data_IF_587362028182
#
_entry.id   IF_587362028182
#
_cell.length_a   1.000
_cell.length_b   1.000
_cell.length_c   1.000
_cell.angle_alpha   90.00
_cell.angle_beta   90.00
_cell.angle_gamma   90.00
#
_symmetry.space_group_name_H-M   'P 1'
#
loop_
_entity.id
_entity.type
_entity.pdbx_description
1 polymer ?
#
# COMPACT_ATOMS: atom_id res chain seq x y z
N UNK A 1 33.91 3.28 -13.73
CA UNK A 1 34.42 4.43 -12.49
C UNK A 1 34.11 5.61 -12.96
N UNK A 2 32.29 5.87 -12.82
CA UNK A 2 32.08 7.37 -12.46
C UNK A 2 31.27 7.65 -11.61
N UNK A 3 31.27 7.41 -10.24
CA UNK A 3 30.25 7.83 -9.36
C UNK A 3 29.62 9.34 -10.01
N UNK A 4 28.15 9.41 -10.53
CA UNK A 4 27.47 10.24 -10.82
C UNK A 4 27.15 10.81 -9.54
N UNK A 5 27.53 11.49 -8.56
CA UNK A 5 27.36 11.99 -7.69
C UNK A 5 26.25 12.53 -7.61
N UNK A 6 24.85 11.77 -7.17
CA UNK A 6 23.46 12.68 -6.83
C UNK A 6 23.54 13.85 -6.00
N UNK A 7 23.02 15.16 -6.73
CA UNK A 7 22.87 15.98 -6.00
C UNK A 7 21.95 15.21 -5.08
N UNK A 8 22.63 15.35 -3.51
CA UNK A 8 21.73 15.43 -2.45
C UNK A 8 20.70 16.51 -2.49
N UNK A 9 19.69 16.72 -2.98
CA UNK A 9 18.60 17.91 -3.06
C UNK A 9 18.87 18.08 -1.32
N UNK A 10 19.10 18.65 -0.92
CA UNK A 10 18.60 19.34 1.02
C UNK A 10 17.62 19.27 1.29
N UNK A 11 16.82 18.40 1.61
CA UNK A 11 15.37 18.17 1.76
C UNK A 11 15.29 19.42 3.35
N UNK A 12 15.00 20.61 2.73
CA UNK A 12 14.41 21.33 3.79
C UNK A 12 13.36 21.12 4.25
N UNK A 13 13.59 20.44 5.26
CA UNK A 13 12.72 20.01 6.64
C UNK A 13 11.30 21.56 6.85
N UNK A 14 10.65 20.83 6.84
CA UNK A 14 9.40 22.08 7.24
C UNK A 14 8.97 22.19 8.22
N UNK A 15 9.43 23.31 8.80
CA UNK A 15 9.46 23.78 10.16
C UNK A 15 7.71 24.09 10.42
N UNK A 16 7.50 23.39 11.62
CA UNK A 16 6.09 23.26 11.89
C UNK A 16 6.08 23.58 13.89
N UNK A 17 5.17 23.60 14.01
CA UNK A 17 4.77 23.28 15.50
C UNK A 17 3.49 23.21 15.75
N UNK A 18 2.74 22.34 16.62
CA UNK A 18 1.08 21.75 16.91
C UNK A 18 1.04 22.82 18.29
N UNK A 19 -0.09 23.31 18.36
CA UNK A 19 -1.14 23.91 19.53
C UNK A 19 -2.47 22.93 19.13
N UNK A 20 -2.30 22.25 19.68
CA UNK A 20 -3.87 21.51 19.92
C UNK A 20 -5.20 22.23 19.57
N UNK A 21 -6.13 22.27 19.08
CA UNK A 21 -6.16 21.40 17.68
C UNK A 21 -5.31 21.47 16.61
N UNK A 22 -4.10 22.67 16.30
CA UNK A 22 -4.19 23.24 15.22
C UNK A 22 -2.61 22.43 15.08
N UNK A 23 -1.83 22.49 14.24
CA UNK A 23 -0.96 21.98 13.38
C UNK A 23 -0.70 23.35 12.41
N UNK A 24 0.86 23.97 12.34
CA UNK A 24 1.34 25.72 11.97
C UNK A 24 2.32 24.92 10.78
N UNK A 25 2.26 25.23 10.04
CA UNK A 25 3.81 25.49 9.08
C UNK A 25 4.19 26.44 8.00
N UNK A 26 5.58 27.03 8.63
CA UNK A 26 6.13 27.91 8.12
C UNK A 26 6.99 27.62 6.69
N UNK A 27 6.25 28.15 5.67
CA UNK A 27 6.73 28.20 4.14
C UNK A 27 7.33 29.63 3.59
N UNK A 28 8.34 29.54 3.48
CA UNK A 28 9.19 30.63 3.05
C UNK A 28 8.46 30.93 0.91
N UNK A 29 8.33 32.33 1.14
CA UNK A 29 8.59 33.50 1.62
C UNK A 29 7.46 33.42 2.97
N UNK A 30 8.01 33.98 3.88
CA UNK A 30 6.80 34.21 4.58
C UNK A 30 5.18 34.15 5.28
N UNK A 31 5.03 32.87 5.30
CA UNK A 31 3.65 32.28 4.86
C UNK A 31 3.70 31.14 5.85
N UNK A 32 2.58 31.17 6.90
CA UNK A 32 2.27 30.26 7.65
C UNK A 32 0.68 29.42 7.33
N UNK A 33 0.97 28.07 6.97
CA UNK A 33 0.03 27.20 6.82
C UNK A 33 -0.83 26.97 8.17
N UNK A 34 -2.04 26.76 8.64
CA UNK A 34 -2.77 26.41 9.75
C UNK A 34 -3.45 25.41 9.74
N UNK A 35 -3.49 23.98 9.50
CA UNK A 35 -4.22 22.79 9.75
C UNK A 35 -5.10 22.77 10.95
N UNK A 36 -6.71 22.73 11.08
CA UNK A 36 -7.07 22.28 12.40
C UNK A 36 -7.59 20.93 12.23
N UNK A 37 -7.07 20.34 13.11
CA UNK A 37 -7.51 18.73 13.32
C UNK A 37 -9.29 18.89 13.87
N UNK A 38 -9.59 18.12 12.76
CA UNK A 38 -11.43 17.92 13.52
C UNK A 38 -11.93 16.73 13.30
N UNK A 39 -11.32 15.58 12.90
CA UNK A 39 -10.99 14.37 13.08
C UNK A 39 -10.02 13.01 13.52
N UNK A 40 -10.68 11.89 13.53
CA UNK A 40 -9.50 10.82 13.83
C UNK A 40 -9.08 10.16 12.58
N UNK A 41 -9.67 10.79 11.41
CA UNK A 41 -9.52 10.18 10.19
C UNK A 41 -7.97 10.80 9.41
N UNK A 42 -6.77 10.00 9.16
CA UNK A 42 -5.83 10.16 9.14
C UNK A 42 -5.28 10.67 7.13
N UNK A 43 -4.99 11.40 6.96
CA UNK A 43 -4.80 12.10 5.70
C UNK A 43 -3.46 11.61 4.63
N UNK A 44 -3.85 11.64 3.64
CA UNK A 44 -2.81 11.39 2.25
C UNK A 44 -2.63 12.88 1.37
N UNK A 45 -1.63 12.74 0.62
CA UNK A 45 -1.44 13.65 -0.39
C UNK A 45 -2.79 13.98 -1.07
N UNK A 46 -3.48 13.10 -1.69
CA UNK A 46 -4.72 13.55 -1.97
C UNK A 46 -6.38 13.41 -1.69
N UNK A 47 -6.12 13.44 -0.38
CA UNK A 47 -7.23 13.88 0.82
C UNK A 47 -6.79 15.18 1.57
N UNK A 48 -5.49 15.54 1.45
CA UNK A 48 -5.10 16.29 2.58
C UNK A 48 -5.89 17.75 2.88
N UNK A 49 -7.03 17.63 2.19
CA UNK A 49 -8.25 19.20 2.03
C UNK A 49 -9.45 18.77 2.58
N UNK A 50 -9.93 17.01 2.87
CA UNK A 50 -10.92 16.88 3.71
C UNK A 50 -10.03 16.60 5.63
N UNK A 51 -11.56 16.19 6.23
CA UNK A 51 -11.21 16.22 7.21
C UNK A 51 -10.31 17.37 8.40
N UNK A 52 -10.68 17.92 7.97
CA UNK A 52 -9.87 19.41 8.61
C UNK A 52 -10.21 20.94 7.94
N UNK A 53 -9.98 21.70 8.65
CA UNK A 53 -9.39 23.03 8.14
C UNK A 53 -8.53 23.77 7.75
N UNK A 54 -7.84 23.92 6.54
CA UNK A 54 -7.02 24.72 6.32
C UNK A 54 -7.01 26.41 6.35
N UNK A 55 -5.64 26.95 6.88
CA UNK A 55 -5.89 28.50 7.03
C UNK A 55 -4.42 28.65 6.32
N UNK A 56 -4.57 30.03 5.45
CA UNK A 56 -2.98 30.42 5.58
C UNK A 56 -2.98 32.13 5.77
N UNK A 57 -1.71 32.07 6.21
CA UNK A 57 -1.34 33.43 7.03
C UNK A 57 0.05 34.04 6.53
N UNK A 58 0.14 35.29 6.65
CA UNK A 58 1.35 36.23 6.31
C UNK A 58 2.31 36.84 7.89
N UNK A 59 2.95 36.31 7.73
CA UNK A 59 4.02 36.57 8.48
C UNK A 59 5.28 37.81 8.19
N UNK A 60 5.88 38.62 8.91
CA UNK A 60 6.95 39.46 8.53
C UNK A 60 7.98 38.92 8.16
N UNK A 61 8.46 37.96 9.34
CA UNK A 61 9.56 36.86 9.10
C UNK A 61 9.57 35.89 9.49
N UNK A 62 10.68 34.62 9.22
CA UNK A 62 10.87 33.25 10.59
C UNK A 62 10.75 33.70 11.46
N UNK A 63 11.55 34.54 12.25
CA UNK A 63 11.38 34.61 13.63
C UNK A 63 9.54 34.74 14.35
N UNK A 64 9.21 35.55 13.31
CA UNK A 64 7.96 36.28 14.06
C UNK A 64 7.14 34.88 13.70
N UNK A 65 6.90 33.61 13.08
CA UNK A 65 6.57 32.05 13.18
C UNK A 65 6.40 31.89 15.02
N UNK A 66 7.60 31.73 15.57
CA UNK A 66 7.32 30.92 16.97
C UNK A 66 6.72 31.99 17.52
N UNK A 67 6.49 33.28 17.58
CA UNK A 67 5.42 33.66 18.38
C UNK A 67 4.17 33.65 17.90
N UNK A 68 3.73 33.56 16.76
CA UNK A 68 2.95 33.42 15.96
C UNK A 68 1.90 32.91 16.31
N UNK A 69 0.44 33.34 16.16
CA UNK A 69 -1.14 33.39 16.85
C UNK A 69 -1.88 33.83 15.95
N UNK A 70 -2.83 32.85 14.94
CA UNK A 70 -3.57 33.08 14.23
C UNK A 70 -4.89 33.57 14.57
N UNK A 71 -5.21 33.47 16.14
CA UNK A 71 -6.05 34.58 16.57
C UNK A 71 -6.34 36.24 16.22
N UNK A 72 -5.04 36.71 16.28
CA UNK A 72 -4.39 37.88 16.48
C UNK A 72 -4.16 38.32 15.19
N UNK A 73 -4.24 37.79 13.58
CA UNK A 73 -4.19 38.00 12.26
C UNK A 73 -5.51 37.23 11.64
N UNK A 74 -5.86 38.54 10.99
CA UNK A 74 -7.03 38.20 9.99
C UNK A 74 -6.32 37.51 8.79
N UNK A 75 -7.40 36.70 7.96
CA UNK A 75 -6.70 35.81 7.27
C UNK A 75 -7.04 36.44 5.58
N UNK A 76 -6.06 36.33 4.93
CA UNK A 76 -6.52 36.61 3.59
C UNK A 76 -7.69 36.33 2.94
N UNK A 77 -7.86 37.11 1.84
CA UNK A 77 -9.48 36.62 1.15
C UNK A 77 -8.79 35.31 0.36
N UNK A 78 -9.24 34.18 0.76
CA UNK A 78 -8.73 32.92 -0.28
C UNK A 78 -7.71 32.27 0.29
N UNK A 79 -8.05 31.23 0.18
CA UNK A 79 -7.33 29.74 0.26
C UNK A 79 -6.77 29.28 -0.65
N UNK A 80 -5.50 28.85 -0.81
CA UNK A 80 -4.54 28.21 -1.88
C UNK A 80 -3.10 27.37 -1.33
N UNK A 81 -2.87 26.48 -1.08
CA UNK A 81 -1.74 25.80 -0.84
C UNK A 81 -0.96 25.83 -1.92
N UNK A 82 0.04 26.24 -2.59
CA UNK A 82 1.34 26.37 -3.11
C UNK A 82 2.31 25.68 -2.44
N UNK A 83 2.69 24.66 -2.41
CA UNK A 83 4.06 23.78 -1.94
C UNK A 83 4.04 22.60 -3.07
N UNK A 84 5.73 22.40 -3.46
CA UNK A 84 6.00 20.92 -4.18
C UNK A 84 5.60 20.10 -3.46
N UNK A 85 4.92 18.96 -4.39
CA UNK A 85 4.77 17.66 -3.38
C UNK A 85 5.37 16.97 -2.55
N UNK A 86 6.74 16.94 -2.37
CA UNK A 86 7.25 16.74 -1.63
C UNK A 86 7.05 17.59 0.10
N UNK A 87 6.71 18.59 0.05
CA UNK A 87 6.78 19.05 0.95
C UNK A 87 5.47 19.40 1.61
N UNK A 88 4.07 19.13 0.54
CA UNK A 88 2.87 18.66 1.01
C UNK A 88 2.66 17.17 1.73
N UNK A 89 3.61 16.48 1.22
CA UNK A 89 4.06 15.12 1.82
C UNK A 89 3.90 15.06 3.14
N UNK A 90 5.49 16.09 3.74
CA UNK A 90 5.82 16.01 4.89
C UNK A 90 5.02 17.20 5.62
N UNK A 91 4.19 17.56 5.33
CA UNK A 91 3.36 18.60 6.05
C UNK A 91 1.83 17.44 6.50
N UNK A 92 1.10 16.65 5.50
CA UNK A 92 0.40 15.42 5.89
C UNK A 92 1.41 14.35 6.83
N UNK A 93 2.12 14.19 6.78
CA UNK A 93 2.73 13.06 7.71
C UNK A 93 3.11 14.21 9.03
N UNK A 94 3.18 15.20 9.18
CA UNK A 94 3.17 16.04 10.30
C UNK A 94 1.48 16.39 10.95
N UNK A 95 1.20 16.20 10.03
CA UNK A 95 -0.89 15.97 10.62
C UNK A 95 -1.36 14.84 10.88
N UNK A 96 -0.52 13.86 10.66
CA UNK A 96 -1.17 12.32 10.95
C UNK A 96 -0.27 11.82 12.02
N UNK A 97 1.12 12.36 12.49
CA UNK A 97 1.21 12.39 13.61
C UNK A 97 0.71 13.15 14.76
N UNK A 98 0.47 14.35 14.67
CA UNK A 98 -0.41 15.01 15.70
C UNK A 98 -1.77 14.25 15.66
N UNK A 99 -2.49 14.21 14.58
CA UNK A 99 -3.60 12.84 14.56
C UNK A 99 -3.50 11.95 16.35
N UNK A 100 -2.60 11.09 15.88
CA UNK A 100 -2.33 9.75 16.31
C UNK A 100 -2.15 10.61 18.23
N UNK A 101 -1.02 11.11 17.94
CA UNK A 101 -0.89 12.12 19.29
C UNK A 101 -2.24 12.06 20.13
N UNK A 102 -2.75 13.30 19.71
CA UNK A 102 -4.04 13.71 20.40
C UNK A 102 -5.00 12.92 19.77
N UNK A 103 -5.06 11.40 19.64
CA UNK A 103 -6.15 10.62 19.22
C UNK A 103 -7.44 10.42 20.25
N UNK A 104 -7.41 10.62 21.78
CA UNK A 104 -7.95 10.45 22.35
C UNK A 104 -9.08 11.54 22.60
N UNK A 105 -8.22 12.55 22.30
CA UNK A 105 -8.92 13.72 22.65
C UNK A 105 -9.81 14.30 21.37
N UNK A 106 -9.39 14.15 20.38
CA UNK A 106 -10.07 13.79 18.77
C UNK A 106 -11.46 12.73 19.45
N UNK A 107 -11.25 11.65 19.67
CA UNK A 107 -12.48 10.45 19.84
C UNK A 107 -13.37 11.63 20.73
N UNK A 108 -13.21 12.41 21.07
CA UNK A 108 -14.12 12.44 22.63
C UNK A 108 -14.70 13.85 21.71
N UNK A 109 -14.39 14.55 20.78
CA UNK A 109 -15.52 15.94 20.36
C UNK A 109 -16.46 14.95 19.48
N UNK A 110 -17.47 15.30 19.66
CA UNK A 110 -18.61 16.07 19.05
C UNK A 110 -18.89 15.17 17.40
N UNK A 111 -19.39 14.40 17.05
CA UNK A 111 -19.10 14.31 15.55
C UNK A 111 -18.09 13.43 14.67
N UNK A 112 -16.90 13.26 15.69
CA UNK A 112 -15.90 12.49 15.35
C UNK A 112 -16.08 11.43 15.45
N UNK A 113 -15.32 11.08 13.69
CA UNK A 113 -15.24 9.44 13.22
C UNK A 113 -13.98 9.01 13.91
N UNK A 114 -14.51 8.21 15.05
CA UNK A 114 -13.65 6.87 15.39
C UNK A 114 -13.70 5.95 14.79
N UNK A 115 -12.85 5.25 13.77
CA UNK A 115 -13.38 3.96 13.29
C UNK A 115 -13.34 2.78 13.94
N UNK A 116 -12.89 3.12 15.45
CA UNK A 116 -12.81 1.95 16.32
C UNK A 116 -14.23 2.14 17.76
N UNK A 117 -15.27 3.03 17.19
CA UNK A 117 -15.84 3.45 17.94
C UNK A 117 -16.83 2.84 18.20
N UNK A 118 -17.81 1.52 19.11
CA UNK A 118 -18.91 0.84 19.15
C UNK A 118 -18.76 -0.25 17.67
N UNK A 119 -17.49 -1.08 17.35
CA UNK A 119 -16.81 -2.08 16.93
C UNK A 119 -16.67 -2.95 17.68
N UNK A 120 -16.84 -4.01 17.27
CA UNK A 120 -16.75 -5.38 17.84
C UNK A 120 -15.63 -6.01 17.11
N UNK A 121 -14.96 -5.77 15.85
CA UNK A 121 -13.52 -6.63 15.64
C UNK A 121 -12.83 -5.82 14.46
N UNK A 122 -12.45 -6.17 14.12
CA UNK A 122 -10.88 -5.71 13.37
C UNK A 122 -10.79 -6.81 12.40
N UNK A 123 -11.15 -6.08 11.05
CA UNK A 123 -10.32 -7.26 9.99
C UNK A 123 -9.41 -6.31 9.38
N UNK A 124 -8.49 -7.12 8.94
CA UNK A 124 -7.20 -7.27 8.55
C UNK A 124 -6.74 -7.78 6.70
N UNK A 125 -6.93 -6.78 5.77
CA UNK A 125 -6.96 -7.85 4.24
C UNK A 125 -5.61 -7.05 3.58
N UNK A 126 -4.85 -7.64 2.52
CA UNK A 126 -3.91 -7.56 1.38
C UNK A 126 -4.05 -6.58 0.40
N UNK A 127 -5.59 -6.09 -0.12
CA UNK A 127 -5.62 -5.22 -0.20
C UNK A 127 -6.88 -4.19 -0.26
N UNK A 128 -6.88 -2.82 -1.06
CA UNK A 128 -8.17 -2.24 -0.79
C UNK A 128 -9.28 -2.55 -1.25
N UNK A 129 -9.01 -3.59 -2.36
CA UNK A 129 -10.35 -4.09 -3.15
C UNK A 129 -10.82 -5.76 -2.63
N UNK A 130 -9.98 -6.22 -1.79
CA UNK A 130 -9.87 -7.09 -0.85
C UNK A 130 -11.04 -5.90 0.48
N UNK A 131 -10.66 -5.24 1.03
CA UNK A 131 -11.21 -4.23 1.88
C UNK A 131 -12.25 -3.83 1.80
N UNK A 132 -12.72 -3.49 0.34
CA UNK A 132 -14.09 -3.41 0.00
C UNK A 132 -14.87 -4.40 0.07
N UNK A 133 -14.56 -5.70 -0.64
CA UNK A 133 -15.39 -6.76 -0.27
C UNK A 133 -15.71 -7.21 1.14
N UNK A 134 -14.97 -7.37 1.86
CA UNK A 134 -14.53 -7.41 3.29
C UNK A 134 -15.81 -6.41 3.76
N UNK A 135 -15.50 -5.32 3.81
CA UNK A 135 -16.17 -4.20 4.73
C UNK A 135 -18.10 -4.55 3.85
N UNK A 136 -17.89 -5.29 2.50
CA UNK A 136 -19.74 -5.62 2.68
C UNK A 136 -20.14 -6.88 2.58
N UNK A 137 -19.19 -7.69 2.94
CA UNK A 137 -19.69 -9.34 2.86
C UNK A 137 -19.73 -9.05 4.80
N UNK A 138 -18.81 -8.86 5.78
CA UNK A 138 -18.88 -8.70 7.12
C UNK A 138 -20.01 -7.79 7.95
N UNK A 139 -21.17 -8.17 8.58
CA UNK A 139 -21.94 -7.71 9.39
C UNK A 139 -21.19 -6.19 10.20
N UNK A 140 -22.50 -5.23 10.27
CA UNK A 140 -21.32 -4.62 10.94
C UNK A 140 -22.00 -4.64 12.35
N UNK A 141 -21.43 -4.42 13.76
CA UNK A 141 -20.47 -3.11 13.47
C UNK A 141 -18.93 -4.30 13.83
N UNK A 142 -18.05 -3.06 12.53
CA UNK A 142 -16.62 -3.46 11.99
C UNK A 142 -15.59 -2.59 11.97
N UNK A 143 -14.84 -2.54 12.01
CA UNK A 143 -13.23 -1.80 11.21
C UNK A 143 -12.67 -2.96 9.89
N UNK A 144 -12.30 -2.32 9.33
CA UNK A 144 -11.49 -2.94 8.11
C UNK A 144 -10.38 -1.89 7.88
N UNK A 145 -9.26 -2.82 8.16
CA UNK A 145 -7.75 -2.25 7.43
C UNK A 145 -7.59 -2.56 6.13
N UNK A 146 -7.44 -2.14 5.17
CA UNK A 146 -6.84 -2.84 3.73
C UNK A 146 -5.69 -2.34 3.75
N UNK A 147 -4.06 -3.39 2.95
CA UNK A 147 -3.36 -3.07 2.75
C UNK A 147 -3.01 -2.72 1.16
N UNK A 148 -2.38 -1.94 0.43
CA UNK A 148 -2.54 -0.66 -0.50
C UNK A 148 -1.04 -1.35 -1.63
N UNK A 149 -0.54 -2.20 -0.96
CA UNK A 149 0.76 -2.57 -1.97
C UNK A 149 0.86 -4.11 -2.16
N UNK A 150 1.13 -4.69 -3.42
CA UNK A 150 1.72 -5.78 -3.19
C UNK A 150 2.88 -6.53 -2.44
N UNK A 151 3.05 -7.13 -1.74
CA UNK A 151 4.35 -7.63 -1.01
C UNK A 151 5.29 -8.69 -2.03
N UNK A 152 4.47 -9.35 -3.09
CA UNK A 152 5.12 -10.39 -4.22
C UNK A 152 6.17 -9.75 -4.65
N UNK A 153 6.21 -8.26 -5.26
CA UNK A 153 6.98 -7.47 -5.67
C UNK A 153 7.92 -6.39 -5.02
N UNK A 154 8.87 -6.31 -5.61
CA UNK A 154 9.80 -4.99 -4.54
C UNK A 154 10.51 -5.55 -3.50
N UNK A 155 11.60 -5.26 -2.92
CA UNK A 155 11.99 -5.29 -1.89
C UNK A 155 10.95 -5.78 -0.58
N UNK A 156 11.36 -6.03 0.55
CA UNK A 156 10.76 -6.26 2.16
C UNK A 156 11.46 -5.56 2.91
N UNK A 157 12.46 -5.53 2.59
CA UNK A 157 14.32 -5.81 3.64
C UNK A 157 13.99 -4.45 4.50
N UNK A 158 14.20 -4.96 5.74
CA UNK A 158 13.33 -4.12 6.76
C UNK A 158 12.02 -3.14 6.91
N UNK A 159 10.88 -3.86 6.35
CA UNK A 159 9.43 -3.00 5.80
C UNK A 159 9.16 -2.29 6.80
N UNK A 160 9.08 -3.72 8.17
CA UNK A 160 8.70 -2.67 9.71
C UNK A 160 9.45 -1.86 10.26
N UNK A 161 10.83 -1.03 9.30
CA UNK A 161 11.37 -0.10 9.89
C UNK A 161 11.23 1.20 8.43
N UNK A 162 11.84 2.08 8.93
CA UNK A 162 11.46 3.97 8.34
C UNK A 162 12.54 3.38 6.95
N UNK A 163 13.82 3.13 7.32
CA UNK A 163 15.03 2.65 5.88
C UNK A 163 14.25 2.23 5.46
N UNK A 164 13.69 0.43 5.24
CA UNK A 164 13.50 -0.21 4.59
C UNK A 164 11.80 0.16 4.00
N UNK A 165 11.14 1.00 4.19
CA UNK A 165 10.35 1.48 3.64
C UNK A 165 10.51 2.50 2.64
N UNK A 166 11.49 3.48 2.89
CA UNK A 166 12.34 4.52 1.79
C UNK A 166 12.81 3.87 0.64
N UNK A 167 13.80 2.51 0.79
CA UNK A 167 14.61 1.90 0.14
C UNK A 167 13.10 1.19 -1.33
N UNK A 168 12.24 0.64 -0.02
CA UNK A 168 11.27 -0.03 -0.98
C UNK A 168 9.83 1.23 -1.86
N UNK A 169 10.00 2.41 -1.22
CA UNK A 169 9.17 3.48 -2.43
C UNK A 169 10.02 3.60 -3.27
N UNK A 170 11.45 3.81 -3.21
CA UNK A 170 12.50 4.21 -4.19
C UNK A 170 12.57 2.90 -5.37
N UNK A 171 12.48 1.79 -4.80
CA UNK A 171 12.37 0.73 -5.78
C UNK A 171 11.07 1.02 -6.88
N UNK A 172 10.46 1.22 -6.25
CA UNK A 172 8.63 1.44 -6.90
C UNK A 172 8.65 2.62 -7.51
N UNK A 173 8.86 3.92 -7.04
CA UNK A 173 9.18 4.67 -7.98
C UNK A 173 9.81 4.03 -9.58
N UNK A 174 10.83 3.91 -9.35
CA UNK A 174 11.89 3.62 -10.49
C UNK A 174 11.42 2.58 -11.26
N UNK A 175 10.98 1.41 -10.86
CA UNK A 175 10.55 0.52 -11.52
C UNK A 175 9.08 0.25 -11.66
N UNK A 176 8.10 0.62 -11.29
CA UNK A 176 6.92 0.54 -11.49
C UNK A 176 5.85 1.85 -11.81
N UNK A 177 5.85 1.76 -12.94
CA UNK A 177 4.28 2.70 -13.44
C UNK A 177 3.47 2.87 -12.58
N UNK A 178 3.43 3.81 -11.64
CA UNK A 178 1.77 3.38 -10.71
C UNK A 178 0.80 4.75 -11.30
N UNK A 179 -0.12 5.13 -12.10
CA UNK A 179 -1.31 5.37 -11.96
C UNK A 179 -1.74 6.19 -11.01
N UNK A 180 -1.29 6.22 -9.91
CA UNK A 180 -1.51 6.85 -8.31
C UNK A 180 -0.78 8.02 -8.60
N UNK A 181 -1.16 9.54 -7.33
CA UNK A 181 -0.50 10.14 -7.43
C UNK A 181 0.81 10.18 -6.58
N UNK A 182 2.12 10.50 -6.93
CA UNK A 182 2.90 10.44 -6.69
C UNK A 182 3.35 10.24 -4.97
N UNK A 183 3.50 9.77 -3.80
CA UNK A 183 3.40 9.32 -2.20
C UNK A 183 2.25 8.95 -1.83
N UNK A 184 1.00 9.11 -2.89
CA UNK A 184 -0.25 8.50 -2.56
C UNK A 184 0.16 6.98 -1.86
N UNK A 185 0.59 6.20 -2.46
CA UNK A 185 1.18 4.28 -1.62
C UNK A 185 1.50 4.17 -0.41
N UNK A 186 2.57 5.62 -0.36
CA UNK A 186 3.51 5.64 0.78
C UNK A 186 2.57 6.03 1.88
N UNK A 187 1.50 7.19 1.90
CA UNK A 187 0.73 7.66 2.79
C UNK A 187 -0.05 6.67 3.25
N UNK A 188 -0.54 5.51 2.59
CA UNK A 188 -1.46 5.22 2.46
C UNK A 188 -1.08 3.57 3.24
N UNK A 189 0.64 3.19 2.92
CA UNK A 189 0.85 2.25 3.88
C UNK A 189 1.41 3.14 5.33
N UNK A 190 2.05 3.84 5.58
CA UNK A 190 1.96 4.81 6.80
C UNK A 190 1.11 4.56 7.55
N UNK A 191 -0.54 5.04 6.51
CA UNK A 191 -1.46 5.56 7.99
C UNK A 191 -2.25 4.10 8.31
N UNK A 192 -2.53 3.32 7.39
CA UNK A 192 -2.54 1.35 7.84
C UNK A 192 -1.56 0.97 9.07
N UNK A 193 -0.08 1.15 9.11
CA UNK A 193 0.46 1.29 10.55
C UNK A 193 -0.06 2.13 11.71
N UNK A 194 -0.05 3.27 11.12
CA UNK A 194 -0.71 4.01 12.47
C UNK A 194 -2.02 3.43 13.11
N UNK A 195 -2.92 2.85 11.73
CA UNK A 195 -4.52 2.26 12.05
C UNK A 195 -4.29 1.22 12.65
N UNK A 196 -3.04 0.43 12.77
CA UNK A 196 -2.98 -1.07 13.22
C UNK A 196 -2.53 -0.69 14.85
N UNK A 197 -1.57 0.06 15.24
CA UNK A 197 -0.88 0.75 15.97
C UNK A 197 -2.10 1.29 17.00
N UNK A 198 -3.10 1.73 16.11
CA UNK A 198 -4.36 2.48 17.32
C UNK A 198 -5.86 1.35 17.49
N UNK A 199 -5.73 -0.07 17.26
CA UNK A 199 -6.14 -0.97 17.20
C UNK A 199 -6.61 -0.80 19.11
N UNK A 200 -7.65 -0.80 19.72
CA UNK A 200 -8.04 -1.17 20.91
C UNK A 200 -7.49 -2.62 21.12
N UNK A 201 -6.69 -3.03 22.76
CA UNK A 201 -6.34 -4.02 22.64
C UNK A 201 -7.80 -5.24 23.04
N UNK A 202 -8.61 -4.70 23.47
CA UNK A 202 -9.76 -5.62 23.68
C UNK A 202 -10.68 -6.21 22.44
N UNK A 203 -10.42 -5.70 21.21
CA UNK A 203 -10.57 -5.96 20.29
C UNK A 203 -10.24 -7.96 19.24
N UNK A 204 -11.08 -8.50 19.00
CA UNK A 204 -10.61 -9.35 18.11
C UNK A 204 -9.97 -9.06 16.61
N UNK A 205 -8.80 -9.61 16.29
CA UNK A 205 -8.10 -9.14 14.68
C UNK A 205 -9.10 -10.47 14.03
N UNK A 206 -9.38 -10.26 12.81
CA UNK A 206 -9.33 -11.13 12.17
C UNK A 206 -8.53 -11.06 10.29
N UNK A 207 -7.66 -11.39 10.64
CA UNK A 207 -6.63 -11.22 9.07
C UNK A 207 -6.77 -12.42 8.06
N UNK A 208 -7.13 -12.00 6.68
CA UNK A 208 -7.52 -12.43 5.93
C UNK A 208 -6.84 -12.80 4.62
N UNK A 209 -6.58 -13.70 4.12
CA UNK A 209 -5.59 -14.31 3.52
C UNK A 209 -5.61 -15.68 2.35
N UNK A 210 -5.27 -15.82 1.58
CA UNK A 210 -4.61 -16.94 0.41
C UNK A 210 -3.66 -17.10 0.36
N UNK A 211 -3.48 -18.06 -1.06
CA UNK A 211 -2.21 -18.95 -0.92
C UNK A 211 -1.29 -18.71 -2.21
N UNK A 212 -1.40 -17.32 -2.17
CA UNK A 212 -0.33 -16.60 -2.83
C UNK A 212 0.67 -16.19 -2.28
N UNK A 213 1.78 -15.47 -3.26
CA UNK A 213 2.79 -14.92 -2.33
C UNK A 213 3.11 -13.33 -1.86
N UNK A 214 1.74 -12.85 -2.17
CA UNK A 214 1.57 -11.20 -1.70
C UNK A 214 1.34 -12.15 -0.81
N UNK A 215 -0.08 -11.92 -0.14
CA UNK A 215 -1.14 -12.46 0.68
C UNK A 215 -0.14 -13.63 1.85
N UNK A 216 0.45 -14.44 1.98
CA UNK A 216 1.59 -15.13 2.46
C UNK A 216 2.29 -14.43 3.10
N UNK A 217 2.97 -13.68 2.15
CA UNK A 217 4.39 -12.17 2.64
C UNK A 217 3.50 -11.30 3.60
N UNK A 218 2.39 -10.81 3.31
CA UNK A 218 1.45 -9.93 3.86
C UNK A 218 1.14 -10.71 5.45
N UNK A 219 0.78 -11.74 5.16
CA UNK A 219 0.35 -12.51 6.77
C UNK A 219 1.70 -12.44 7.34
N UNK A 220 3.05 -12.62 6.69
CA UNK A 220 3.81 -12.87 7.73
C UNK A 220 4.32 -11.40 8.27
N UNK A 221 4.13 -10.06 7.73
CA UNK A 221 4.16 -8.91 7.99
C UNK A 221 3.64 -8.35 8.55
N UNK A 222 2.29 -8.45 8.54
CA UNK A 222 1.38 -7.96 9.65
C UNK A 222 1.25 -8.93 10.97
N UNK A 223 1.55 -10.19 11.43
CA UNK A 223 1.75 -10.07 12.80
C UNK A 223 2.99 -10.43 13.39
N UNK A 224 3.95 -9.85 12.39
CA UNK A 224 5.72 -9.04 13.12
C UNK A 224 4.90 -8.11 13.42
N UNK A 225 4.29 -7.07 12.96
CA UNK A 225 3.69 -6.18 13.20
C UNK A 225 2.97 -6.00 14.87
N UNK A 226 2.15 -7.04 14.79
CA UNK A 226 1.13 -7.36 15.83
C UNK A 226 1.71 -7.71 17.09
N UNK A 227 2.94 -8.23 16.71
CA UNK A 227 3.68 -8.99 17.46
C UNK A 227 3.59 -8.43 19.44
N UNK A 228 3.69 -7.19 19.50
CA UNK A 228 3.38 -6.47 20.88
C UNK A 228 2.24 -6.37 21.16
N UNK A 229 0.78 -6.64 20.45
CA UNK A 229 -0.38 -6.60 21.02
C UNK A 229 -0.80 -7.88 21.50
N UNK A 230 -1.94 -7.27 22.85
CA UNK A 230 -2.81 -8.64 23.59
C UNK A 230 -3.76 -8.75 22.79
N UNK A 231 -4.46 -8.73 21.71
CA UNK A 231 -5.55 -8.76 20.84
C UNK A 231 -5.82 -10.04 20.14
N UNK A 232 -6.62 -10.83 20.50
CA UNK A 232 -7.27 -12.11 20.25
C UNK A 232 -7.20 -12.01 18.56
N UNK A 233 -6.11 -13.22 17.71
CA UNK A 233 -6.05 -13.05 16.38
C UNK A 233 -6.69 -14.52 15.45
N UNK A 234 -7.33 -14.05 15.07
CA UNK A 234 -7.41 -15.26 14.02
C UNK A 234 -7.49 -15.20 12.28
N UNK A 235 -6.95 -16.13 12.44
CA UNK A 235 -6.20 -16.56 10.60
C UNK A 235 -7.36 -17.01 9.59
N UNK A 236 -7.86 -15.79 9.14
CA UNK A 236 -8.86 -16.23 7.80
C UNK A 236 -8.44 -17.00 6.51
N UNK A 237 -7.96 -18.13 6.11
CA UNK A 237 -7.35 -18.81 5.07
C UNK A 237 -8.94 -19.05 4.22
N UNK A 238 -9.06 -17.97 3.17
CA UNK A 238 -10.18 -18.27 2.71
C UNK A 238 -9.94 -19.21 1.62
N UNK A 239 -8.73 -19.73 1.03
CA UNK A 239 -9.00 -21.10 0.10
C UNK A 239 -9.47 -22.35 1.06
N UNK A 240 -8.81 -22.50 2.14
CA UNK A 240 -9.11 -23.61 2.96
C UNK A 240 -10.81 -23.64 3.46
N UNK A 241 -10.97 -22.01 3.91
CA UNK A 241 -12.88 -21.97 4.07
C UNK A 241 -13.81 -22.18 3.21
N UNK A 242 -12.91 -21.70 1.59
CA UNK A 242 -14.08 -21.81 0.49
C UNK A 242 -14.12 -23.25 0.43
N UNK A 243 -13.08 -23.74 0.18
CA UNK A 243 -13.11 -25.02 -0.31
C UNK A 243 -13.92 -26.32 1.19
N UNK A 244 -14.03 -25.53 2.44
CA UNK A 244 -14.59 -26.79 3.35
C UNK A 244 -16.15 -26.23 3.34
N UNK A 245 -16.71 -24.85 2.73
CA UNK A 245 -18.32 -24.65 3.64
C UNK A 245 -18.80 -24.09 2.12
N UNK A 246 -18.24 -23.71 0.66
CA UNK A 246 -18.52 -23.32 -0.24
C UNK A 246 -19.02 -24.56 -1.45
N UNK A 247 -17.87 -24.56 -1.42
CA UNK A 247 -17.54 -25.70 -2.83
C UNK A 247 -17.79 -27.31 -2.60
N UNK A 248 -17.65 -27.79 -3.38
CA UNK A 248 -17.75 -29.55 -3.32
C UNK A 248 -16.14 -29.60 -3.83
N UNK A 249 -15.76 -30.93 -3.04
CA UNK A 249 -14.18 -31.35 -4.39
C UNK A 249 -13.77 -31.22 -5.39
N UNK A 250 -14.97 -31.38 -6.53
CA UNK A 250 -15.15 -30.81 -7.89
C UNK A 250 -14.68 -29.70 -8.57
N UNK A 251 -15.17 -28.71 -7.93
CA UNK A 251 -15.08 -27.25 -8.59
C UNK A 251 -13.63 -26.43 -8.26
N UNK A 252 -12.24 -27.04 -9.26
CA UNK A 252 -11.11 -26.67 -8.67
C UNK A 252 -10.87 -24.97 -8.96
N UNK A 253 -10.55 -24.48 -8.25
CA UNK A 253 -9.98 -23.43 -7.05
C UNK A 253 -9.26 -21.90 -8.19
N UNK A 254 -10.73 -21.36 -8.99
CA UNK A 254 -10.27 -19.95 -9.58
C UNK A 254 -9.62 -18.95 -9.11
N UNK A 255 -10.20 -18.70 -7.29
CA UNK A 255 -9.21 -17.56 -6.75
C UNK A 255 -8.00 -17.84 -6.68
N UNK A 256 -7.17 -16.70 -6.64
CA UNK A 256 -6.16 -16.32 -6.49
C UNK A 256 -6.06 -15.63 -5.40
N UNK A 257 -6.53 -14.57 -4.99
CA UNK A 257 -6.58 -13.49 -4.72
C UNK A 257 -8.04 -13.22 -3.40
N UNK A 258 -8.16 -12.68 -2.31
CA UNK A 258 -8.96 -12.45 -1.27
C UNK A 258 -10.06 -11.31 -2.21
N UNK A 259 -9.91 -10.62 -2.99
CA UNK A 259 -10.36 -9.99 -3.39
C UNK A 259 -11.20 -10.41 -4.71
N UNK A 260 -10.89 -11.90 -4.86
CA UNK A 260 -11.53 -12.06 -6.01
C UNK A 260 -13.36 -12.99 -5.58
N UNK A 261 -13.18 -13.25 -4.08
CA UNK A 261 -14.90 -13.41 -3.44
C UNK A 261 -15.52 -12.61 -3.54
N UNK A 262 -16.64 -12.69 -3.77
CA UNK A 262 -18.17 -12.30 -3.79
C UNK A 262 -18.46 -11.71 -2.53
N UNK A 263 -18.71 -10.78 -2.08
CA UNK A 263 -18.93 -10.37 -0.64
C UNK A 263 -19.94 -10.94 -0.01
N UNK A 264 -21.37 -12.04 -0.81
CA UNK A 264 -22.05 -13.51 -0.21
C UNK A 264 -21.23 -14.03 0.30
N UNK A 265 -20.14 -14.91 -0.03
CA UNK A 265 -19.15 -15.79 -0.17
C UNK A 265 -18.46 -15.40 1.08
N UNK A 266 -18.12 -14.41 1.44
CA UNK A 266 -17.23 -13.47 3.02
C UNK A 266 -18.01 -13.61 4.09
N UNK A 267 -19.31 -13.31 3.55
CA UNK A 267 -20.41 -13.40 4.65
C UNK A 267 -20.70 -14.73 5.17
N UNK A 268 -20.83 -15.59 4.46
CA UNK A 268 -20.90 -17.24 4.67
C UNK A 268 -19.70 -17.52 5.59
N UNK A 269 -18.66 -17.55 5.20
CA UNK A 269 -17.25 -17.50 5.59
C UNK A 269 -17.06 -16.63 7.08
N UNK A 270 -17.69 -15.62 7.06
CA UNK A 270 -17.02 -14.96 8.74
C UNK A 270 -18.30 -15.38 9.51
N UNK A 271 -19.54 -16.10 8.83
CA UNK A 271 -20.55 -17.10 9.53
C UNK A 271 -20.41 -18.33 10.65
N UNK A 272 -19.31 -18.96 9.19
CA UNK A 272 -18.76 -20.29 9.76
C UNK A 272 -17.41 -20.28 10.52
N UNK A 273 -16.97 -18.77 11.23
CA UNK A 273 -15.85 -18.23 11.57
C UNK A 273 -15.80 -19.43 13.14
N UNK A 274 -16.85 -19.69 13.91
CA UNK A 274 -16.80 -20.71 15.22
C UNK A 274 -16.45 -21.66 15.30
N UNK A 275 -16.06 -22.28 14.16
CA UNK A 275 -14.46 -23.08 13.82
C UNK A 275 -12.81 -23.05 13.61
N UNK A 276 -12.94 -21.41 13.24
CA UNK A 276 -11.47 -20.81 13.51
C UNK A 276 -11.05 -20.52 14.61
N UNK A 277 -10.06 -21.90 14.87
CA UNK A 277 -8.75 -21.15 16.59
C UNK A 277 -8.38 -20.48 16.42
N UNK A 278 -8.43 -19.73 17.26
CA UNK A 278 -7.36 -18.14 17.44
C UNK A 278 -6.12 -18.95 17.53
N UNK A 279 -4.82 -18.27 16.93
CA UNK A 279 -3.80 -18.57 16.64
C UNK A 279 -3.29 -18.65 18.11
N UNK A 280 -2.27 -19.64 18.24
CA UNK A 280 -1.25 -19.79 19.49
C UNK A 280 -0.19 -19.23 19.45
N UNK A 281 0.42 -19.13 20.43
CA UNK A 281 1.85 -18.29 20.76
C UNK A 281 3.09 -19.69 19.76
N UNK A 282 2.88 -20.39 19.80
CA UNK A 282 3.72 -21.37 18.57
C UNK A 282 3.43 -21.05 17.50
N UNK A 283 2.73 -21.03 16.87
CA UNK A 283 2.54 -20.46 15.71
C UNK A 283 2.55 -19.37 14.98
N UNK A 284 2.33 -18.02 16.29
CA UNK A 284 3.00 -16.78 16.18
C UNK A 284 4.33 -16.43 15.97
N UNK A 285 5.08 -17.17 17.07
CA UNK A 285 6.23 -17.08 17.16
C UNK A 285 6.65 -17.99 15.79
N UNK A 286 6.43 -18.50 15.10
CA UNK A 286 6.96 -19.12 13.87
C UNK A 286 6.62 -18.23 12.43
N UNK A 287 5.66 -17.55 12.58
CA UNK A 287 5.50 -16.60 11.91
C UNK A 287 6.48 -15.81 12.57
N UNK A 288 6.61 -15.22 13.39
CA UNK A 288 7.75 -14.54 13.25
C UNK A 288 9.29 -14.31 12.73
N UNK A 289 9.53 -15.79 13.33
CA UNK A 289 10.98 -16.27 12.54
C UNK A 289 10.80 -16.09 11.18
N UNK A 290 9.62 -16.28 10.43
CA UNK A 290 9.71 -16.33 8.85
C UNK A 290 9.91 -14.90 8.45
N UNK A 291 9.07 -13.91 9.40
CA UNK A 291 9.55 -12.91 8.85
C UNK A 291 10.78 -12.22 8.81
N UNK A 292 11.33 -12.31 10.05
CA UNK A 292 12.69 -11.83 10.33
C UNK A 292 13.43 -12.85 8.89
N UNK A 293 13.59 -13.76 9.38
CA UNK A 293 13.98 -14.35 7.56
C UNK A 293 14.09 -13.46 6.70
N UNK A 294 12.93 -13.20 6.04
CA UNK A 294 12.23 -12.30 4.66
C UNK A 294 12.59 -10.89 4.94
N UNK A 295 12.28 -10.71 6.01
CA UNK A 295 13.11 -9.03 5.71
C UNK A 295 14.38 -8.82 6.45
N UNK A 296 15.26 -9.64 5.93
CA UNK A 296 17.15 -9.89 5.64
C UNK A 296 17.08 -9.93 3.90
N UNK A 297 15.92 -10.73 3.74
CA UNK A 297 16.45 -11.07 1.51
C UNK A 297 16.18 -9.34 1.04
N UNK A 298 16.88 -9.51 -0.35
CA UNK A 298 17.09 -8.22 -0.95
C UNK A 298 16.78 -8.78 -1.98
N UNK A 299 16.18 -9.56 -2.45
CA UNK A 299 15.41 -9.60 -3.86
C UNK A 299 14.19 -9.24 -3.89
N UNK A 300 13.30 -9.36 -4.95
CA UNK A 300 12.41 -8.21 -5.58
C UNK A 300 11.00 -8.95 -5.98
N UNK A 301 11.38 -10.30 -6.48
CA UNK A 301 10.39 -11.00 -6.36
C UNK A 301 10.15 -12.34 -5.84
N UNK A 302 8.64 -12.35 -5.43
CA UNK A 302 8.73 -13.89 -4.60
C UNK A 302 7.08 -15.06 -5.23
N UNK A 303 8.09 -16.12 -4.91
CA UNK A 303 6.25 -16.92 -5.47
C UNK A 303 5.84 -17.75 -4.65
N UNK A 304 4.58 -18.71 -4.75
CA UNK A 304 4.83 -19.34 -3.37
C UNK A 304 4.49 -20.55 -3.99
N UNK A 305 5.31 -21.94 -3.30
CA UNK A 305 4.96 -22.89 -3.86
C UNK A 305 5.54 -24.02 -2.82
N UNK A 306 4.76 -25.08 -2.62
CA UNK A 306 4.72 -25.75 -1.70
C UNK A 306 4.95 -25.56 0.09
N UNK A 307 3.56 -24.46 0.01
CA UNK A 307 3.59 -23.90 1.02
C UNK A 307 4.64 -22.68 1.83
N UNK A 308 5.14 -22.56 1.22
CA UNK A 308 6.76 -21.55 1.12
C UNK A 308 6.91 -20.41 0.35
N UNK A 309 7.59 -19.18 1.06
CA UNK A 309 7.60 -17.92 0.32
C UNK A 309 8.82 -18.32 -0.12
N UNK A 310 9.37 -18.15 -1.72
CA UNK A 310 10.66 -18.34 -2.62
C UNK A 310 10.43 -17.39 -3.18
N UNK A 311 12.18 -16.70 -2.33
CA UNK A 311 12.70 -15.78 -3.34
C UNK A 311 13.37 -16.16 -5.03
N UNK A 312 13.05 -15.48 -5.91
CA UNK A 312 13.08 -15.55 -7.31
C UNK A 312 13.87 -14.64 -8.08
N UNK A 313 14.68 -15.14 -9.01
CA UNK A 313 15.40 -13.74 -9.98
C UNK A 313 14.35 -12.94 -10.42
N UNK A 314 14.26 -11.51 -10.53
CA UNK A 314 14.04 -10.85 -10.96
C UNK A 314 13.60 -10.74 -12.49
N UNK A 315 14.65 -11.41 -13.20
CA UNK A 315 14.57 -11.39 -14.64
C UNK A 315 13.43 -13.34 -14.78
N UNK A 316 12.90 -13.97 -13.48
CA UNK A 316 12.13 -15.05 -13.70
C UNK A 316 11.09 -15.03 -14.98
N UNK A 317 10.31 -14.44 -15.00
CA UNK A 317 9.38 -14.21 -16.29
C UNK A 317 10.06 -13.55 -17.93
N UNK A 318 10.83 -13.69 -17.57
CA UNK A 318 11.53 -12.96 -19.07
C UNK A 318 11.42 -13.79 -20.01
N UNK A 319 12.12 -15.02 -19.91
CA UNK A 319 12.00 -15.50 -21.21
C UNK A 319 9.81 -16.19 -21.36
N UNK A 320 8.85 -16.08 -20.63
CA UNK A 320 7.78 -16.04 -21.07
C UNK A 320 7.65 -15.05 -21.61
N UNK A 321 7.81 -13.75 -21.73
CA UNK A 321 7.58 -12.59 -21.80
C UNK A 321 7.98 -12.66 -23.46
N UNK A 322 9.21 -13.08 -23.74
CA UNK A 322 10.19 -13.07 -24.78
C UNK A 322 9.33 -14.07 -25.75
N UNK A 323 8.94 -15.17 -25.37
CA UNK A 323 8.48 -16.49 -25.86
C UNK A 323 6.72 -16.04 -26.69
N UNK A 324 5.97 -15.29 -25.36
CA UNK A 324 4.48 -14.76 -25.71
C UNK A 324 4.48 -13.87 -26.79
N UNK A 325 5.80 -12.86 -26.77
CA UNK A 325 5.62 -11.90 -28.09
C UNK A 325 6.35 -12.71 -29.67
N UNK A 326 7.18 -13.79 -29.37
CA UNK A 326 7.25 -14.81 -30.24
C UNK A 326 5.68 -15.49 -30.98
N UNK A 327 5.64 -15.94 -30.21
CA UNK A 327 3.97 -16.28 -30.80
C UNK A 327 2.81 -15.71 -31.26
N UNK A 328 2.67 -14.12 -30.84
CA UNK A 328 2.26 -13.11 -31.54
C UNK A 328 2.78 -12.74 -32.44
N UNK A 329 4.03 -12.93 -32.55
CA UNK A 329 4.66 -12.76 -34.43
C UNK A 329 4.42 -13.88 -35.06
N UNK A 330 4.32 -14.94 -34.64
CA UNK A 330 3.79 -16.02 -35.60
C UNK A 330 2.34 -15.64 -36.03
N UNK A 331 1.63 -15.30 -35.13
CA UNK A 331 0.09 -15.28 -35.54
C UNK A 331 0.18 -13.94 -36.29
N UNK A 332 1.08 -13.40 -36.93
CA UNK A 332 0.94 -11.92 -37.94
C UNK A 332 1.42 -12.51 -39.64
N UNK A 333 0.60 -11.94 -40.35
CA UNK A 333 1.34 -12.16 -41.65
C UNK A 333 2.54 -11.72 -41.90
N UNK A 334 3.01 -10.58 -41.48
CA UNK A 334 3.69 -9.81 -41.12
C UNK A 334 4.53 -9.11 -39.87
N UNK A 335 5.51 -9.45 -39.40
CA UNK A 335 6.25 -9.04 -38.22
C UNK A 335 6.25 -7.66 -37.79
N UNK A 336 5.24 -7.18 -37.28
CA UNK A 336 4.91 -5.62 -36.37
C UNK A 336 5.15 -5.51 -35.06
N UNK A 337 5.45 -4.38 -34.44
CA UNK A 337 5.01 -3.67 -33.36
C UNK A 337 3.71 -4.49 -32.61
N UNK A 338 3.79 -4.94 -31.64
CA UNK A 338 2.50 -5.29 -30.80
C UNK A 338 2.41 -4.24 -29.21
N UNK A 339 1.00 -4.45 -29.44
CA UNK A 339 0.53 -3.29 -28.15
C UNK A 339 1.10 -3.89 -27.08
N UNK A 340 2.04 -3.30 -25.71
CA UNK A 340 2.33 -4.19 -24.48
C UNK A 340 1.22 -4.63 -23.81
N UNK A 341 -0.13 -3.83 -23.44
CA UNK A 341 -1.42 -4.52 -22.63
C UNK A 341 -1.39 -5.82 -23.07
N UNK A 342 -1.94 -6.37 -24.77
CA UNK A 342 -1.89 -7.65 -25.81
C UNK A 342 -1.10 -8.60 -25.07
N UNK A 343 0.55 -8.30 -24.86
CA UNK A 343 1.52 -9.10 -24.48
C UNK A 343 1.36 -9.47 -23.16
N UNK A 344 0.77 -8.55 -22.13
CA UNK A 344 0.56 -8.50 -20.85
C UNK A 344 -0.61 -9.46 -20.30
N UNK A 345 -1.88 -9.40 -21.22
CA UNK A 345 -2.70 -10.19 -21.40
C UNK A 345 -2.14 -11.41 -21.70
N UNK A 346 -1.62 -11.69 -22.64
CA UNK A 346 -1.48 -12.94 -23.04
C UNK A 346 -0.04 -13.52 -21.58
N UNK A 347 0.24 -12.98 -21.32
CA UNK A 347 1.22 -13.26 -20.17
C UNK A 347 0.28 -14.09 -19.13
N UNK A 348 -0.30 -12.63 -18.92
CA UNK A 348 -1.15 -13.51 -17.69
C UNK A 348 -2.14 -14.56 -17.56
N UNK A 349 -2.59 -14.17 -18.96
CA UNK A 349 -3.66 -15.66 -19.11
C UNK A 349 -2.80 -17.35 -18.82
N UNK A 350 -1.83 -17.40 -19.71
CA UNK A 350 -0.98 -18.12 -19.58
C UNK A 350 -0.18 -18.45 -18.37
N UNK A 351 0.16 -17.26 -17.21
CA UNK A 351 1.23 -17.56 -15.75
C UNK A 351 -0.26 -18.00 -15.05
N UNK A 352 -0.53 -18.94 -14.38
CA UNK A 352 -1.49 -19.07 -13.24
C UNK A 352 -1.09 -18.70 -12.26
N UNK A 353 0.53 -18.77 -11.69
CA UNK A 353 1.06 -18.03 -10.83
C UNK A 353 1.27 -16.91 -10.38
N UNK A 354 1.19 -15.91 -11.68
CA UNK A 354 1.72 -14.69 -11.29
C UNK A 354 1.15 -13.91 -11.84
N UNK A 355 -0.18 -12.79 -11.73
CA UNK A 355 -0.61 -11.57 -12.05
C UNK A 355 -0.74 -10.10 -11.74
N UNK A 356 0.43 -10.17 -11.14
CA UNK A 356 1.28 -8.44 -11.50
C UNK A 356 1.34 -7.94 -12.53
N UNK A 357 0.38 -7.36 -13.24
CA UNK A 357 0.71 -6.43 -14.76
C UNK A 357 1.65 -5.51 -15.17
N UNK A 358 1.69 -4.74 -13.80
CA UNK A 358 2.53 -3.37 -13.52
C UNK A 358 4.54 -4.63 -13.43
N UNK A 359 4.10 -5.16 -12.62
CA UNK A 359 5.89 -5.68 -12.95
C UNK A 359 6.11 -6.19 -13.76
N UNK A 360 4.97 -7.22 -15.40
CA UNK A 360 5.47 -7.46 -16.24
C UNK A 360 5.91 -6.55 -17.33
N UNK A 361 5.23 -4.99 -17.02
CA UNK A 361 5.45 -4.21 -17.59
C UNK A 361 6.71 -3.43 -17.53
N UNK A 362 7.11 -3.56 -16.29
CA UNK A 362 8.26 -3.30 -15.91
C UNK A 362 9.69 -4.17 -16.59
N UNK A 363 9.22 -5.41 -16.49
CA UNK A 363 9.96 -6.58 -17.13
C UNK A 363 10.03 -6.27 -18.72
N UNK A 364 9.39 -5.77 -19.27
CA UNK A 364 9.26 -5.52 -20.64
C UNK A 364 10.23 -4.18 -20.98
N UNK A 365 9.88 -2.98 -20.11
CA UNK A 365 10.90 -2.02 -20.00
C UNK A 365 12.20 -2.44 -19.96
N UNK A 366 12.46 -3.39 -19.29
CA UNK A 366 13.74 -4.02 -19.01
C UNK A 366 14.31 -4.38 -20.11
N UNK A 367 13.24 -5.11 -20.63
CA UNK A 367 13.91 -5.97 -22.01
C UNK A 367 14.63 -4.83 -23.46
N UNK A 368 13.62 -4.04 -23.10
CA UNK A 368 14.29 -3.09 -24.12
C UNK A 368 15.37 -2.38 -23.75
N UNK A 369 15.36 -2.13 -22.82
CA UNK A 369 16.74 -1.46 -22.33
C UNK A 369 17.97 -1.91 -22.68
N UNK A 370 17.78 -3.63 -22.21
CA UNK A 370 18.67 -4.48 -22.53
C UNK A 370 18.76 -4.84 -24.29
N UNK A 371 17.69 -4.12 -25.14
CA UNK A 371 18.39 -4.69 -26.34
C UNK A 371 17.70 -5.88 -26.73
N UNK A 372 16.51 -6.47 -26.12
CA UNK A 372 15.84 -7.94 -26.15
C UNK A 372 14.53 -7.39 -27.49
N UNK A 373 14.12 -6.11 -27.12
CA UNK A 373 13.10 -5.61 -27.84
C UNK A 373 13.31 -4.33 -28.40
N UNK A 374 12.59 -3.61 -29.42
CA UNK A 374 12.58 -2.60 -30.09
C UNK A 374 11.05 -2.21 -29.15
N UNK A 375 11.30 -0.72 -29.36
CA UNK A 375 10.23 0.18 -28.75
C UNK A 375 9.50 1.35 -30.06
N UNK A 376 8.18 1.33 -30.18
CA UNK A 376 7.42 2.58 -30.88
C UNK A 376 6.44 2.84 -29.34
N UNK A 377 6.67 4.37 -29.20
CA UNK A 377 5.96 5.54 -29.00
C UNK A 377 6.45 5.87 -27.12
N UNK A 378 5.75 6.25 -26.43
CA UNK A 378 6.12 6.53 -25.30
C UNK A 378 5.87 6.03 -24.16
N UNK A 379 6.74 5.28 -22.96
CA UNK A 379 6.34 4.22 -22.20
C UNK A 379 5.98 4.17 -20.80
N UNK A 380 4.39 5.44 -20.46
CA UNK A 380 3.82 6.20 -20.14
C UNK A 380 2.58 5.13 -19.34
N UNK A 381 2.44 4.21 -19.92
CA UNK A 381 1.81 3.22 -19.25
C UNK A 381 1.40 1.85 -20.42
N UNK A 382 1.10 0.66 -20.20
CA UNK A 382 1.33 -0.71 -20.62
C UNK A 382 0.34 -0.37 -22.13
N UNK A 383 -0.25 0.64 -22.01
CA UNK A 383 -1.77 1.15 -23.09
C UNK A 383 -0.72 2.17 -24.06
N UNK A 384 0.56 2.75 -24.32
CA UNK A 384 1.07 3.78 -25.12
C UNK A 384 1.96 3.44 -25.62
N UNK A 385 2.63 2.26 -25.59
CA UNK A 385 3.73 1.90 -26.71
C UNK A 385 3.63 0.40 -26.60
N UNK A 386 4.27 0.34 -27.49
CA UNK A 386 4.21 -1.23 -28.24
C UNK A 386 5.73 -1.83 -28.66
N UNK A 387 5.73 -2.88 -28.64
CA UNK A 387 7.37 -4.13 -28.40
C UNK A 387 7.24 -4.80 -29.74
N UNK A 388 8.59 -4.75 -30.46
CA UNK A 388 8.84 -6.20 -31.22
C UNK A 388 10.12 -6.61 -30.70
N UNK A 389 10.25 -8.16 -31.34
CA UNK A 389 11.43 -8.55 -31.24
C UNK A 389 12.42 -8.28 -32.01
N UNK A 390 13.95 -7.89 -31.65
CA UNK A 390 14.72 -6.86 -32.19
C UNK A 390 15.37 -7.85 -32.54
N UNK A 391 15.69 -7.94 -33.91
CA UNK A 391 16.13 -8.46 -35.53
C UNK A 391 17.54 -9.13 -35.39
#
# INVERSE_FOLDING_TARGET
MSMVKFIEKERIAVKSKVRFPFVYFYQEPNRVYMYKMESTEYLTVSNWTQNGEWRSFEIADEEAFETFKHEETNPPEGFSIFVYQDVLNDMVEEVNNSIQQYRYLLACKPFSRNPFKEVDSVHIVSSESAAGTVRIGVQHPKAVIGFTEFLAIGPIWKLHEKEGQEYRNEWLFDHINSEQEEFEGENKFRNMLREIEDIPETLPIYIWYGNDASEQTFLRFILYILRHKANVIYLMNFVELYEKYITTKDAQHKFLYTSHLASQDVRVLFEKRGEVKALNEAELYQYHKEWETLSQAKGVLRTFRDNKIMEVKQNQYDSLILNTIKILHEAQEQKDFIKTGSVIGEVLENCKEFKHADYLEYRIRELIYTGFLELKGVPKSMGHYRVKLRS
#
